data_IF_134022030298
#
_entry.id   IF_134022030298
#
_cell.length_a   1.000
_cell.length_b   1.000
_cell.length_c   1.000
_cell.angle_alpha   90.00
_cell.angle_beta   90.00
_cell.angle_gamma   90.00
#
_symmetry.space_group_name_H-M   'P 1'
#
loop_
_entity.id
_entity.type
_entity.pdbx_description
1 polymer ?
#
# COMPACT_ATOMS: atom_id res chain seq x y z
N UNK A 1 -10.84 -11.72 19.42
CA UNK A 1 -11.28 -12.65 18.65
C UNK A 1 -12.36 -11.18 17.71
N UNK A 2 -13.32 -10.73 18.72
CA UNK A 2 -14.38 -9.96 17.57
C UNK A 2 -13.64 -8.78 17.00
N UNK A 3 -12.06 -8.07 17.37
CA UNK A 3 -11.52 -7.14 16.29
C UNK A 3 -11.32 -7.61 15.38
N UNK A 4 -10.22 -9.19 15.32
CA UNK A 4 -10.18 -9.54 14.27
C UNK A 4 -11.05 -9.66 12.93
N UNK A 5 -12.15 -10.41 13.60
CA UNK A 5 -13.42 -10.14 12.66
C UNK A 5 -14.04 -9.24 11.89
N UNK A 6 -13.70 -8.17 12.70
CA UNK A 6 -14.21 -7.21 12.11
C UNK A 6 -13.12 -6.17 11.52
N UNK A 7 -11.99 -6.80 11.45
CA UNK A 7 -10.69 -5.83 10.47
C UNK A 7 -11.49 -7.09 8.59
N UNK A 8 -11.43 -8.15 9.12
CA UNK A 8 -11.65 -9.15 7.86
C UNK A 8 -12.67 -8.83 7.28
N UNK A 9 -13.86 -8.88 7.73
CA UNK A 9 -15.57 -7.88 7.28
C UNK A 9 -15.13 -6.89 6.33
N UNK A 10 -14.65 -5.85 7.06
CA UNK A 10 -14.40 -4.45 6.50
C UNK A 10 -13.35 -4.51 5.14
N UNK A 11 -12.07 -5.64 5.01
CA UNK A 11 -11.51 -5.73 4.20
C UNK A 11 -12.43 -6.88 3.12
N UNK A 12 -13.16 -7.62 3.30
CA UNK A 12 -13.81 -8.49 2.68
C UNK A 12 -14.93 -7.51 1.56
N UNK A 13 -15.46 -6.76 2.52
CA UNK A 13 -16.41 -5.53 1.91
C UNK A 13 -15.67 -4.59 1.21
N UNK A 14 -14.55 -4.28 1.17
CA UNK A 14 -13.83 -3.13 0.29
C UNK A 14 -13.30 -4.03 -0.92
N UNK A 15 -12.62 -5.26 -0.51
CA UNK A 15 -12.33 -6.22 -1.92
C UNK A 15 -13.44 -6.54 -2.95
N UNK A 16 -14.74 -6.70 -2.35
CA UNK A 16 -15.59 -7.07 -3.32
C UNK A 16 -16.59 -5.77 -3.94
N UNK A 17 -16.53 -4.31 -3.08
CA UNK A 17 -16.83 -2.95 -3.89
C UNK A 17 -16.00 -3.17 -4.84
N UNK A 18 -14.69 -3.24 -4.74
CA UNK A 18 -13.58 -2.23 -5.82
C UNK A 18 -14.00 -3.48 -6.95
N UNK A 19 -14.36 -4.38 -6.87
CA UNK A 19 -14.56 -5.83 -7.59
C UNK A 19 -16.00 -5.20 -8.55
N UNK A 20 -17.03 -4.31 -7.77
CA UNK A 20 -18.22 -4.15 -8.38
C UNK A 20 -17.40 -2.95 -8.95
N UNK A 21 -16.96 -1.60 -8.77
CA UNK A 21 -16.70 -0.65 -9.01
C UNK A 21 -15.57 -0.92 -10.42
N UNK A 22 -14.44 -1.25 -10.55
CA UNK A 22 -13.82 -1.72 -11.68
C UNK A 22 -14.16 -2.14 -12.92
N UNK A 23 -14.80 -1.33 -13.92
CA UNK A 23 -14.96 -1.53 -14.99
C UNK A 23 -13.87 -2.30 -16.01
N UNK A 24 -13.95 -3.51 -15.61
CA UNK A 24 -12.90 -4.36 -17.04
C UNK A 24 -11.43 -3.50 -17.28
N UNK A 25 -10.35 -3.07 -16.15
CA UNK A 25 -9.07 -3.17 -16.72
C UNK A 25 -8.02 -3.84 -17.59
N UNK A 26 -7.89 -3.08 -18.67
CA UNK A 26 -6.57 -3.81 -19.43
C UNK A 26 -5.59 -4.16 -18.83
N UNK A 27 -5.10 -5.39 -18.91
CA UNK A 27 -3.32 -6.01 -18.85
C UNK A 27 -2.50 -4.96 -18.78
N UNK A 28 -2.66 -4.30 -19.97
CA UNK A 28 -1.61 -3.24 -20.49
C UNK A 28 -1.46 -2.13 -19.44
N UNK A 29 -3.01 -1.82 -18.91
CA UNK A 29 -3.03 -0.67 -18.13
C UNK A 29 -2.75 -1.01 -16.41
N UNK A 30 -3.18 -2.01 -16.02
CA UNK A 30 -2.68 -2.83 -14.67
C UNK A 30 -0.87 -2.82 -14.60
N UNK A 31 0.05 -3.34 -15.83
CA UNK A 31 0.95 -3.54 -15.84
C UNK A 31 2.01 -2.12 -16.21
N UNK A 32 1.11 -1.04 -16.68
CA UNK A 32 1.34 0.36 -16.86
C UNK A 32 1.58 1.09 -15.24
N UNK A 33 0.60 0.78 -14.58
CA UNK A 33 0.19 1.31 -13.19
C UNK A 33 0.70 0.57 -12.05
N UNK A 34 1.33 -1.02 -12.22
CA UNK A 34 2.34 -1.51 -11.46
C UNK A 34 4.06 -0.94 -11.53
N UNK A 35 4.32 -0.60 -13.03
CA UNK A 35 5.69 -0.38 -13.35
C UNK A 35 6.35 1.15 -13.31
N UNK A 36 4.97 1.86 -13.33
CA UNK A 36 5.35 3.69 -13.62
C UNK A 36 4.67 4.14 -12.43
N UNK A 37 3.89 3.02 -11.17
CA UNK A 37 3.36 3.79 -10.04
C UNK A 37 4.01 2.92 -9.14
N UNK A 38 3.42 1.88 -8.76
CA UNK A 38 3.94 1.10 -7.47
C UNK A 38 5.61 0.87 -7.61
N UNK A 39 5.87 0.81 -8.29
CA UNK A 39 7.69 0.63 -8.28
C UNK A 39 8.22 1.71 -7.73
N UNK A 40 8.24 2.98 -8.26
CA UNK A 40 8.52 4.47 -7.66
C UNK A 40 8.24 4.75 -6.40
N UNK A 41 7.13 4.18 -6.28
CA UNK A 41 6.26 4.67 -5.04
C UNK A 41 6.72 4.24 -4.16
N UNK A 42 6.94 2.82 -3.72
CA UNK A 42 7.69 1.58 -3.17
C UNK A 42 9.32 2.15 -2.65
N UNK A 43 9.43 2.26 -3.74
CA UNK A 43 11.07 2.68 -3.39
C UNK A 43 11.45 4.50 -2.74
N UNK A 44 10.15 4.98 -3.04
CA UNK A 44 9.80 6.35 -2.20
C UNK A 44 9.89 6.20 -0.86
N UNK A 45 8.88 5.20 -0.45
CA UNK A 45 8.83 4.96 0.65
C UNK A 45 9.77 4.21 1.44
N UNK A 46 10.20 3.48 0.94
CA UNK A 46 11.84 2.71 1.63
C UNK A 46 12.21 4.35 1.59
N UNK A 47 12.55 4.89 1.24
CA UNK A 47 13.91 6.16 1.43
C UNK A 47 13.20 7.05 2.19
N UNK A 48 11.99 6.85 2.36
CA UNK A 48 11.40 8.13 3.49
C UNK A 48 11.79 7.62 4.81
N UNK A 49 10.64 6.22 4.28
CA UNK A 49 10.93 5.23 6.30
C UNK A 49 12.50 4.95 6.61
N UNK A 50 13.95 4.87 5.47
CA UNK A 50 15.14 4.61 6.09
C UNK A 50 15.34 5.90 6.43
N UNK A 51 15.21 6.86 5.63
CA UNK A 51 16.05 8.47 5.91
C UNK A 51 14.97 8.97 7.38
N UNK A 52 13.90 8.96 7.50
CA UNK A 52 13.13 9.24 8.87
C UNK A 52 13.46 7.99 10.39
N UNK A 53 14.06 7.06 9.60
CA UNK A 53 14.42 6.47 10.48
C UNK A 53 15.75 6.26 11.22
N UNK A 54 17.04 6.92 10.23
CA UNK A 54 18.12 7.35 10.38
C UNK A 54 17.91 8.69 11.53
N UNK A 55 17.53 9.47 10.84
CA UNK A 55 17.06 11.14 11.97
C UNK A 55 16.87 10.75 12.95
N UNK A 56 15.80 10.24 13.34
CA UNK A 56 14.91 9.49 14.89
C UNK A 56 15.68 8.71 15.07
N UNK A 57 16.44 7.43 14.97
CA UNK A 57 17.02 6.46 15.62
C UNK A 57 18.48 6.71 16.08
N UNK A 58 19.22 7.23 14.96
CA UNK A 58 20.99 7.34 15.05
C UNK A 58 21.11 8.97 15.60
N UNK A 59 20.04 10.19 15.10
CA UNK A 59 20.01 10.98 16.42
C UNK A 59 19.64 11.81 17.42
N UNK A 60 18.70 10.41 17.60
CA UNK A 60 18.01 10.76 19.40
C UNK A 60 18.43 9.54 20.16
N UNK A 61 20.17 9.22 19.71
CA UNK A 61 20.56 8.37 20.65
C UNK A 61 21.92 9.07 21.50
N UNK A 62 21.20 9.88 22.15
CA UNK A 62 21.68 10.96 23.11
C UNK A 62 21.26 10.88 24.22
#
# INVERSE_FOLDING_TARGET
IIWLFLKIFFFFFVFSWVKATVPRYRYDQLMRLGWKVLLPLSLFFVFLVSGFLMLTRYGGAQ
#
